data_IF_521926302076
#
_entry.id   IF_521926302076
#
_cell.length_a   1.000
_cell.length_b   1.000
_cell.length_c   1.000
_cell.angle_alpha   90.00
_cell.angle_beta   90.00
_cell.angle_gamma   90.00
#
_symmetry.space_group_name_H-M   'P 1'
#
loop_
_entity.id
_entity.type
_entity.pdbx_description
1 polymer ?
#
# COMPACT_ATOMS: atom_id res chain seq x y z
N UNK A 1 -7.77 0.58 0.20
CA UNK A 1 -7.76 0.76 -1.02
C UNK A 1 -8.07 -0.53 -1.82
N UNK A 2 -8.67 -1.01 -2.71
CA UNK A 2 -9.22 -2.53 -3.54
C UNK A 2 -7.84 -3.23 -4.05
N UNK A 3 -7.24 -2.49 -4.59
CA UNK A 3 -5.97 -2.81 -4.75
C UNK A 3 -4.88 -2.20 -4.32
N UNK A 4 -4.00 -2.35 -3.71
CA UNK A 4 -2.54 -2.04 -3.28
C UNK A 4 -1.86 -1.57 -4.47
N UNK A 5 -1.29 -2.45 -4.76
CA UNK A 5 -0.25 -2.52 -5.82
C UNK A 5 -0.69 -1.86 -6.85
N UNK A 6 -2.09 -1.76 -7.58
CA UNK A 6 -1.76 -0.78 -8.67
C UNK A 6 -2.26 0.56 -8.25
N UNK A 7 -3.02 0.63 -6.84
CA UNK A 7 -3.14 2.16 -6.41
C UNK A 7 -1.65 2.68 -5.86
N UNK A 8 -0.57 2.16 -5.35
CA UNK A 8 0.40 2.33 -5.23
C UNK A 8 1.28 2.72 -6.37
N UNK A 9 1.26 2.04 -7.33
CA UNK A 9 2.15 1.91 -8.66
C UNK A 9 1.63 3.58 -9.55
N UNK A 10 0.33 3.75 -9.63
CA UNK A 10 0.00 4.94 -9.84
C UNK A 10 0.18 5.90 -9.11
N UNK A 11 0.43 6.28 -8.14
CA UNK A 11 0.48 7.39 -6.95
C UNK A 11 2.14 7.53 -7.75
N UNK A 12 3.02 6.44 -7.50
CA UNK A 12 4.40 6.63 -7.58
C UNK A 12 4.82 6.84 -8.81
N UNK A 13 4.18 6.75 -10.00
CA UNK A 13 3.97 7.23 -11.09
C UNK A 13 3.88 8.50 -11.43
N UNK A 14 3.05 9.45 -10.46
CA UNK A 14 2.57 10.43 -10.36
C UNK A 14 3.61 11.73 -9.95
N UNK A 15 4.72 10.70 -9.58
CA UNK A 15 6.08 11.68 -8.91
C UNK A 15 6.27 11.45 -7.51
N UNK A 16 4.83 11.00 -6.99
CA UNK A 16 5.34 11.50 -5.66
C UNK A 16 6.67 9.95 -4.72
N UNK A 17 7.32 9.96 -4.01
CA UNK A 17 8.29 9.73 -3.32
C UNK A 17 7.85 8.26 -2.74
N UNK A 18 8.43 7.21 -3.15
CA UNK A 18 8.26 5.82 -1.74
C UNK A 18 9.06 6.13 -0.53
N UNK A 19 8.52 5.81 0.25
CA UNK A 19 9.09 5.29 1.44
C UNK A 19 8.44 3.63 1.80
N UNK A 20 7.68 3.62 1.67
CA UNK A 20 7.65 1.47 1.96
C UNK A 20 6.93 1.14 0.32
N UNK A 21 6.88 -0.02 -0.05
CA UNK A 21 6.52 -0.63 -1.03
C UNK A 21 5.36 -1.11 -0.65
N UNK A 22 4.61 -2.13 -1.36
CA UNK A 22 3.14 -2.60 -0.52
C UNK A 22 4.07 -3.86 -0.09
N UNK A 23 3.59 -4.50 0.95
CA UNK A 23 3.95 -5.40 1.53
C UNK A 23 2.98 -5.87 2.95
N UNK A 24 2.68 -7.12 3.38
CA UNK A 24 2.15 -7.69 3.91
C UNK A 24 2.31 -7.26 5.89
N UNK A 25 1.74 -6.66 6.63
CA UNK A 25 1.79 -6.64 7.81
C UNK A 25 1.32 -7.97 8.52
N UNK A 26 0.17 -8.09 7.96
CA UNK A 26 -0.33 -9.13 9.30
C UNK A 26 -0.64 -9.83 8.30
N UNK A 27 -1.52 -11.41 8.62
CA UNK A 27 -1.84 -12.94 7.93
C UNK A 27 -2.70 -13.29 9.30
N UNK A 28 -4.28 -13.16 8.86
CA UNK A 28 -5.53 -13.25 10.22
C UNK A 28 -6.71 -13.62 9.16
N UNK A 29 -7.09 -15.08 9.90
CA UNK A 29 -8.74 -15.51 9.53
C UNK A 29 -8.98 -15.27 7.87
N UNK A 30 -7.51 -16.08 7.36
CA UNK A 30 -7.70 -16.82 5.58
C UNK A 30 -7.44 -15.06 5.44
N UNK A 31 -7.47 -14.06 5.45
CA UNK A 31 -6.85 -13.12 5.36
C UNK A 31 -5.51 -11.96 5.47
N UNK A 32 -4.99 -11.14 4.43
CA UNK A 32 -3.77 -10.58 4.80
C UNK A 32 -4.09 -9.14 4.42
N UNK A 33 -3.51 -8.44 5.65
CA UNK A 33 -3.53 -7.45 5.33
C UNK A 33 -2.12 -6.10 4.94
N UNK A 34 -2.29 -5.28 4.32
CA UNK A 34 -1.01 -4.78 3.54
C UNK A 34 -1.34 -3.14 3.18
N UNK A 35 0.03 -2.74 3.81
CA UNK A 35 0.66 -1.36 3.88
C UNK A 35 1.57 -1.05 2.82
N UNK A 36 1.18 0.17 2.65
CA UNK A 36 2.29 0.81 1.52
C UNK A 36 2.35 2.28 2.05
N UNK A 37 3.46 3.44 1.72
CA UNK A 37 3.39 4.44 2.17
C UNK A 37 4.26 5.04 1.43
N UNK A 38 3.89 6.31 0.82
CA UNK A 38 4.42 7.22 -0.07
C UNK A 38 4.28 8.78 0.28
N UNK A 39 5.24 9.55 0.03
CA UNK A 39 5.46 11.00 0.75
C UNK A 39 4.59 12.06 -0.25
N UNK A 40 3.36 12.92 0.12
CA UNK A 40 3.17 13.90 -0.83
C UNK A 40 3.72 15.00 -1.34
N UNK A 41 5.22 14.91 -1.15
CA UNK A 41 5.96 16.06 -1.50
C UNK A 41 5.63 17.02 -0.80
N UNK A 42 4.89 17.39 0.64
CA UNK A 42 4.79 18.46 0.96
C UNK A 42 5.29 18.42 2.60
N UNK A 43 6.30 17.02 3.02
CA UNK A 43 6.33 16.70 4.08
C UNK A 43 5.29 16.09 5.32
N UNK A 44 4.50 15.44 4.05
CA UNK A 44 3.27 14.57 4.96
C UNK A 44 3.22 13.35 4.25
N UNK A 45 3.26 12.06 5.14
CA UNK A 45 3.32 10.67 4.54
C UNK A 45 1.74 10.21 4.14
N UNK A 46 1.62 9.64 3.20
CA UNK A 46 0.13 8.97 2.92
C UNK A 46 0.57 7.53 3.05
N UNK A 47 0.04 6.54 3.91
CA UNK A 47 -0.19 5.37 3.97
C UNK A 47 -1.43 5.00 3.08
N UNK A 48 -1.52 3.87 2.58
CA UNK A 48 -1.98 3.25 1.83
C UNK A 48 -2.51 1.55 2.58
N UNK A 49 -3.81 0.90 2.93
CA UNK A 49 -3.95 -0.01 3.67
C UNK A 49 -5.20 -0.42 2.92
N UNK A 50 -4.98 -1.86 2.40
CA UNK A 50 -6.26 -3.12 1.59
C UNK A 50 -5.80 -4.46 2.40
N UNK A 51 -6.92 -5.16 2.39
CA UNK A 51 -7.11 -5.83 3.34
C UNK A 51 -7.97 -7.29 2.30
N UNK A 52 -7.32 -8.09 1.64
CA UNK A 52 -7.75 -9.13 0.94
C UNK A 52 -7.87 -10.52 1.49
N UNK A 53 -8.64 -11.39 0.85
CA UNK A 53 -8.36 -12.70 0.98
C UNK A 53 -6.77 -13.06 0.73
N UNK A 54 -6.59 -14.18 1.72
CA UNK A 54 -5.06 -14.83 1.63
C UNK A 54 -4.93 -15.39 0.28
N UNK A 55 -3.84 -15.50 -0.42
CA UNK A 55 -3.64 -15.85 -1.81
C UNK A 55 -3.40 -17.24 -1.33
N UNK A 56 -4.44 -19.00 -1.44
CA UNK A 56 -4.40 -19.95 -1.46
C UNK A 56 -3.23 -20.23 -1.86
#
# INVERSE_FOLDING_TARGET
VADIKSTYAQIKAAGAPSLAEPHIIARMNGREVWIAELSDGQGNNVSLMSEVPEKS
#
